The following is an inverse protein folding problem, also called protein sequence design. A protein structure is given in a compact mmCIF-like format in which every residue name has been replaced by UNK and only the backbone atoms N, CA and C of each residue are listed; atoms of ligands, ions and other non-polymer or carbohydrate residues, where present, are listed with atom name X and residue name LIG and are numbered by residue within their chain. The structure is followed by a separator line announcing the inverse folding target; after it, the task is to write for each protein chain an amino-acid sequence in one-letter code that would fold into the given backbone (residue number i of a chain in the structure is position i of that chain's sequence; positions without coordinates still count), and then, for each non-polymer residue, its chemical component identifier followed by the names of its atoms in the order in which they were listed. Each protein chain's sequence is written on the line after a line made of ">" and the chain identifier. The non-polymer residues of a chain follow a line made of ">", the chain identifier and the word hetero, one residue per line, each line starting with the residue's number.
data_IF_205586635093
#
_entry.id   IF_205586635093
#
_cell.length_a   1.000
_cell.length_b   1.000
_cell.length_c   1.000
_cell.angle_alpha   90.00
_cell.angle_beta   90.00
_cell.angle_gamma   90.00
#
_symmetry.space_group_name_H-M   'P 1'
#
loop_
_entity.id
_entity.type
_entity.pdbx_description
1 polymer ?
#
# COMPACT_ATOMS: atom_id res chain seq x y z
N UNK A 1 25.70 23.04 -15.39
CA UNK A 1 25.25 23.43 -14.24
C UNK A 1 25.21 24.09 -13.28
N UNK A 2 24.04 25.67 -13.63
CA UNK A 2 24.01 26.93 -12.48
C UNK A 2 24.08 26.32 -11.03
N UNK A 3 24.79 27.11 -10.67
CA UNK A 3 24.96 26.83 -9.07
C UNK A 3 24.04 25.93 -8.41
N UNK A 4 23.60 24.78 -7.99
CA UNK A 4 22.40 25.01 -7.34
C UNK A 4 21.88 25.12 -6.01
N UNK A 5 21.00 26.04 -5.98
CA UNK A 5 20.68 26.20 -4.29
C UNK A 5 19.61 25.09 -3.57
N UNK A 6 20.68 24.86 -2.78
CA UNK A 6 20.67 23.41 -1.80
C UNK A 6 19.37 24.11 -0.46
N UNK A 7 19.40 25.10 -0.16
CA UNK A 7 18.78 25.83 0.09
C UNK A 7 17.16 25.69 0.41
N UNK A 8 16.92 26.69 -1.42
CA UNK A 8 15.60 26.65 -1.81
C UNK A 8 15.21 24.85 -2.06
N UNK A 9 16.01 24.21 -2.62
CA UNK A 9 15.99 22.85 -2.83
C UNK A 9 15.20 21.91 -1.50
N UNK A 10 15.77 22.14 -0.04
CA UNK A 10 15.43 22.08 1.33
C UNK A 10 14.28 22.01 1.22
N UNK A 11 13.92 23.34 1.16
CA UNK A 11 12.62 24.13 1.56
C UNK A 11 11.38 23.45 0.60
N UNK A 12 11.91 23.14 -0.66
CA UNK A 12 11.04 22.57 -1.55
C UNK A 12 10.43 21.07 -1.03
N UNK A 13 11.68 20.04 -0.11
CA UNK A 13 11.95 19.29 0.25
C UNK A 13 10.89 18.99 1.04
N UNK A 14 11.20 19.79 2.08
CA UNK A 14 9.96 19.99 3.36
C UNK A 14 8.85 20.43 2.92
N UNK A 15 8.45 20.65 2.14
CA UNK A 15 6.91 21.62 2.16
C UNK A 15 6.32 20.20 1.59
N UNK A 16 7.56 19.25 0.73
CA UNK A 16 5.93 18.02 -0.44
C UNK A 16 6.21 16.26 0.12
N UNK A 17 7.45 16.96 1.37
CA UNK A 17 7.40 15.33 1.70
C UNK A 17 7.55 15.36 3.16
N UNK A 18 7.36 13.85 4.20
CA UNK A 18 8.03 14.29 5.14
C UNK A 18 9.09 14.21 5.49
N UNK A 19 9.73 15.17 6.89
CA UNK A 19 10.33 15.86 7.36
C UNK A 19 11.75 14.53 7.06
N UNK A 20 12.15 13.60 8.06
CA UNK A 20 12.97 12.94 8.41
C UNK A 20 13.07 12.19 6.79
N UNK A 21 12.34 12.12 5.98
CA UNK A 21 12.51 11.41 4.70
C UNK A 21 13.43 12.91 3.54
N UNK A 22 12.79 14.14 3.67
CA UNK A 22 13.51 15.37 3.36
C UNK A 22 14.73 15.73 3.73
N UNK A 23 14.86 15.46 4.44
CA UNK A 23 16.80 15.44 5.02
C UNK A 23 17.59 14.00 4.66
N UNK A 24 16.84 12.93 4.46
CA UNK A 24 17.29 11.79 3.62
C UNK A 24 18.02 12.28 2.22
N UNK A 25 16.73 12.85 1.66
CA UNK A 25 16.82 13.00 0.30
C UNK A 25 17.83 14.02 -0.14
N UNK A 26 17.69 14.92 0.37
CA UNK A 26 19.13 16.24 0.77
C UNK A 26 20.30 15.39 0.60
N UNK A 27 20.65 15.06 2.09
CA UNK A 27 21.57 14.46 1.86
C UNK A 27 22.21 13.41 0.77
N UNK A 28 21.42 12.89 0.38
CA UNK A 28 21.67 11.99 -1.15
C UNK A 28 21.73 12.99 -2.21
N UNK A 29 20.89 13.75 -2.60
CA UNK A 29 21.15 14.78 -3.94
C UNK A 29 22.51 15.51 -3.35
N UNK A 30 22.98 16.20 -2.39
CA UNK A 30 24.17 16.71 -2.14
C UNK A 30 25.60 15.92 -2.86
N UNK A 31 25.52 14.37 -2.04
CA UNK A 31 26.35 13.60 -2.13
C UNK A 31 26.47 13.09 -3.52
N UNK A 32 25.51 12.85 -4.39
CA UNK A 32 25.15 12.19 -5.26
C UNK A 32 24.68 12.69 -6.95
N UNK A 33 24.55 14.25 -6.50
CA UNK A 33 23.87 14.43 -7.96
C UNK A 33 24.73 14.21 -8.96
N UNK A 34 25.99 14.67 -8.70
CA UNK A 34 26.72 14.15 -10.07
C UNK A 34 27.01 12.97 -10.51
N UNK A 35 26.32 11.86 -10.44
CA UNK A 35 25.96 10.69 -10.64
C UNK A 35 24.59 10.40 -11.74
N UNK A 36 23.96 11.59 -12.12
CA UNK A 36 22.95 11.79 -12.82
C UNK A 36 23.63 11.73 -13.97
N UNK A 37 22.74 10.50 -15.18
CA UNK A 37 23.01 10.45 -16.66
C UNK A 37 24.34 9.90 -16.69
N UNK A 38 25.12 9.39 -15.45
CA UNK A 38 26.27 8.31 -15.66
C UNK A 38 26.31 7.01 -16.46
N UNK A 39 27.75 6.54 -17.08
CA UNK A 39 27.48 5.22 -16.80
C UNK A 39 28.20 4.36 -15.39
N UNK A 40 28.40 5.46 -14.27
CA UNK A 40 28.54 5.16 -13.46
C UNK A 40 27.66 4.32 -12.74
N UNK A 41 26.41 4.97 -12.62
CA UNK A 41 25.16 5.02 -12.27
C UNK A 41 25.14 3.71 -12.56
N UNK A 42 24.67 3.59 -13.79
CA UNK A 42 24.11 2.07 -14.73
C UNK A 42 24.92 0.89 -14.34
N UNK A 43 26.31 1.23 -13.88
CA UNK A 43 27.16 0.07 -13.79
C UNK A 43 26.93 -0.03 -12.13
N UNK A 44 26.38 0.76 -11.28
CA UNK A 44 26.37 0.46 -9.44
C UNK A 44 25.84 -1.15 -9.58
N UNK A 45 26.17 -1.85 -8.86
CA UNK A 45 25.27 -2.83 -8.31
C UNK A 45 24.18 -2.36 -7.35
N UNK A 46 23.07 -3.23 -8.29
CA UNK A 46 21.78 -3.11 -7.48
C UNK A 46 21.57 -3.38 -5.85
N UNK A 47 21.59 -2.30 -5.38
CA UNK A 47 21.58 -2.71 -3.81
C UNK A 47 20.61 -1.57 -3.32
N UNK A 48 20.08 -0.95 -2.03
CA UNK A 48 19.46 -0.81 -1.17
C UNK A 48 20.05 0.94 -1.47
N UNK A 49 21.55 1.26 -1.42
CA UNK A 49 21.92 2.47 -1.54
C UNK A 49 21.58 3.10 -2.74
N UNK A 50 21.71 2.33 -4.27
CA UNK A 50 21.70 2.60 -5.57
C UNK A 50 20.31 3.18 -5.35
N UNK A 51 18.99 2.43 -4.83
CA UNK A 51 17.85 2.70 -5.17
C UNK A 51 17.72 4.65 -4.25
N UNK A 52 18.27 4.36 -3.51
CA UNK A 52 17.93 6.21 -2.56
C UNK A 52 19.05 7.01 -3.39
N UNK A 53 20.04 6.51 -3.93
CA UNK A 53 20.30 7.24 -5.15
C UNK A 53 19.31 8.18 -6.22
N UNK A 54 19.19 6.61 -7.02
CA UNK A 54 18.03 7.02 -7.80
C UNK A 54 16.69 8.02 -7.41
N UNK A 55 16.69 8.08 -6.32
CA UNK A 55 15.10 8.69 -5.67
C UNK A 55 15.66 9.82 -5.70
N UNK A 56 16.82 10.20 -5.13
CA UNK A 56 17.35 11.36 -4.64
C UNK A 56 17.38 12.49 -5.98
N UNK A 57 18.16 11.63 -7.19
CA UNK A 57 18.45 12.06 -8.38
C UNK A 57 17.07 12.20 -8.95
N UNK A 58 16.29 11.76 -8.86
CA UNK A 58 14.59 11.49 -9.50
C UNK A 58 14.06 12.84 -9.00
N UNK A 59 14.46 13.42 -7.74
CA UNK A 59 13.79 13.98 -6.81
C UNK A 59 14.24 15.73 -7.01
N UNK A 60 15.95 15.32 -7.27
CA UNK A 60 16.43 16.67 -7.74
C UNK A 60 15.79 17.18 -9.20
N UNK A 61 15.70 16.47 -10.00
CA UNK A 61 15.71 16.58 -11.36
C UNK A 61 14.13 17.68 -11.59
N UNK A 62 12.98 16.67 -10.63
CA UNK A 62 11.95 17.33 -10.92
C UNK A 62 12.04 18.73 -10.19
N UNK A 63 12.27 18.94 -9.07
CA UNK A 63 12.84 20.46 -8.30
C UNK A 63 13.14 21.09 -9.91
N UNK A 64 14.17 20.89 -10.37
CA UNK A 64 15.12 22.33 -11.45
C UNK A 64 13.87 21.42 -12.60
N UNK A 65 13.33 21.18 -12.70
CA UNK A 65 12.02 21.19 -13.99
C UNK A 65 11.12 21.99 -13.22
N UNK A 66 10.97 22.18 -11.96
CA UNK A 66 9.72 23.31 -11.47
C UNK A 66 10.27 24.54 -11.48
N UNK A 67 11.83 24.97 -11.17
CA UNK A 67 12.43 25.78 -10.85
C UNK A 67 12.98 26.56 -12.13
N UNK A 68 12.99 25.95 -13.16
CA UNK A 68 13.23 26.76 -14.45
C UNK A 68 13.05 26.41 -15.51
N UNK A 69 11.57 25.59 -15.44
CA UNK A 69 10.91 25.21 -16.53
C UNK A 69 11.74 24.56 -17.20
N UNK A 70 12.27 23.03 -16.93
CA UNK A 70 12.69 22.36 -17.88
C UNK A 70 11.98 21.18 -17.67
N UNK A 71 12.63 20.10 -18.79
CA UNK A 71 12.12 18.66 -18.81
C UNK A 71 13.06 17.59 -18.34
N UNK A 72 14.05 17.70 -17.70
CA UNK A 72 15.62 16.97 -16.84
C UNK A 72 14.77 16.13 -16.09
N UNK A 73 13.33 15.77 -15.54
CA UNK A 73 12.75 14.40 -14.78
C UNK A 73 12.81 13.85 -16.29
N UNK A 74 12.09 14.05 -17.04
CA UNK A 74 11.30 13.37 -18.05
C UNK A 74 12.61 13.10 -18.51
N UNK A 75 13.69 13.58 -19.40
CA UNK A 75 14.94 12.97 -19.58
C UNK A 75 14.99 11.56 -19.15
N UNK A 76 15.37 12.24 -17.32
CA UNK A 76 15.90 11.23 -16.36
C UNK A 76 15.23 9.57 -16.89
N UNK A 77 14.18 10.13 -16.34
CA UNK A 77 13.18 8.66 -16.65
C UNK A 77 13.16 7.73 -17.95
N UNK A 78 13.32 8.53 -18.69
CA UNK A 78 13.45 7.97 -20.26
C UNK A 78 15.06 7.51 -20.51
N UNK A 79 16.06 8.76 -19.72
CA UNK A 79 16.93 7.73 -19.12
C UNK A 79 17.32 6.16 -18.91
N UNK A 80 16.66 5.90 -18.00
CA UNK A 80 16.94 5.02 -17.39
C UNK A 80 16.40 4.07 -17.20
N UNK A 81 15.10 4.48 -18.56
CA UNK A 81 14.37 3.36 -19.09
C UNK A 81 15.11 3.12 -20.11
N UNK A 82 15.64 2.98 -20.96
CA UNK A 82 17.17 2.82 -22.26
C UNK A 82 18.27 2.13 -21.94
N UNK A 83 18.60 2.61 -20.32
CA UNK A 83 19.60 1.81 -19.47
C UNK A 83 19.09 0.56 -18.76
N UNK A 84 17.88 0.29 -18.71
CA UNK A 84 17.26 -1.07 -18.09
C UNK A 84 17.49 -0.60 -16.55
N UNK A 85 17.40 1.03 -16.24
CA UNK A 85 17.41 0.62 -14.65
C UNK A 85 16.02 0.58 -14.46
N UNK A 86 16.21 0.12 -12.82
CA UNK A 86 15.00 -0.58 -12.34
C UNK A 86 15.02 0.30 -10.73
N UNK A 87 13.81 0.79 -10.40
CA UNK A 87 13.44 1.17 -9.15
C UNK A 87 13.47 0.08 -8.00
N UNK A 88 14.11 -1.13 -8.05
CA UNK A 88 14.21 -2.30 -7.41
C UNK A 88 15.52 -2.73 -6.86
N UNK A 89 15.77 -3.00 -5.84
CA UNK A 89 16.67 -3.52 -4.69
C UNK A 89 17.34 -5.08 -5.36
N UNK A 90 16.67 -6.00 -5.81
CA UNK A 90 16.83 -7.18 -5.63
C UNK A 90 15.58 -8.12 -6.87
N UNK A 91 15.55 -9.28 -6.95
CA UNK A 91 14.62 -9.83 -7.65
C UNK A 91 13.55 -9.86 -7.26
N UNK A 92 11.99 -9.57 -7.54
CA UNK A 92 10.60 -9.52 -7.34
C UNK A 92 10.56 -10.72 -6.98
N UNK A 93 11.11 -11.62 -6.00
CA UNK A 93 10.60 -12.94 -5.36
C UNK A 93 9.83 -12.98 -5.16
N UNK A 94 8.98 -13.86 -6.14
CA UNK A 94 7.62 -13.99 -6.20
C UNK A 94 6.31 -13.59 -5.17
N UNK A 95 5.99 -12.41 -5.02
CA UNK A 95 5.09 -11.97 -3.73
C UNK A 95 4.11 -12.64 -3.83
N UNK A 96 3.56 -12.83 -5.21
CA UNK A 96 2.70 -13.12 -6.36
C UNK A 96 2.50 -14.49 -5.92
N UNK A 97 3.12 -15.56 -6.28
CA UNK A 97 3.52 -16.89 -5.70
C UNK A 97 3.53 -17.26 -4.81
N UNK A 98 4.07 -16.33 -3.67
CA UNK A 98 4.69 -16.64 -2.49
C UNK A 98 2.74 -16.39 -1.49
N UNK A 99 2.34 -15.36 -2.11
CA UNK A 99 0.98 -15.00 -1.53
C UNK A 99 -0.01 -16.19 -1.90
N UNK A 100 -0.06 -16.39 -3.63
CA UNK A 100 -1.12 -17.36 -4.01
C UNK A 100 -1.04 -18.88 -3.27
N UNK A 101 0.63 -19.30 -2.88
CA UNK A 101 0.20 -20.66 -2.13
C UNK A 101 0.23 -20.41 -0.86
N UNK A 102 -0.28 -19.54 0.15
CA UNK A 102 -0.11 -19.23 1.45
C UNK A 102 -1.49 -19.73 1.85
N UNK A 103 -1.55 -20.84 2.93
CA UNK A 103 -2.96 -21.37 3.11
C UNK A 103 -2.99 -20.52 4.02
N UNK A 104 -5.13 -20.54 3.55
CA UNK A 104 -5.62 -18.97 4.01
C UNK A 104 -5.94 -19.59 6.14
N UNK A 105 -5.71 -20.97 6.29
CA UNK A 105 -6.16 -21.44 7.87
C UNK A 105 -4.65 -21.33 8.51
N UNK A 106 -3.28 -21.48 8.22
CA UNK A 106 -2.00 -21.03 8.78
C UNK A 106 -2.29 -19.32 8.80
N UNK A 107 -3.07 -18.65 7.82
CA UNK A 107 -2.94 -17.29 8.25
C UNK A 107 -3.73 -16.95 9.13
N UNK A 108 -5.15 -17.62 9.18
CA UNK A 108 -6.03 -17.50 10.55
C UNK A 108 -5.11 -17.89 11.64
N UNK A 109 -4.56 -18.90 12.24
CA UNK A 109 -4.04 -19.53 13.26
C UNK A 109 -2.88 -18.32 13.40
N UNK A 110 -2.14 -17.97 12.34
CA UNK A 110 -0.88 -17.06 13.07
C UNK A 110 -1.35 -15.65 12.91
N UNK A 111 -2.81 -15.25 12.51
CA UNK A 111 -3.21 -13.78 13.16
C UNK A 111 -3.51 -14.44 14.55
N UNK A 112 -4.07 -14.92 14.90
CA UNK A 112 -5.02 -15.98 16.07
C UNK A 112 -3.92 -15.74 17.60
N UNK A 113 -2.64 -16.14 17.09
CA UNK A 113 -1.70 -16.30 18.13
C UNK A 113 -1.25 -14.97 18.97
N UNK A 114 -1.84 -13.74 18.04
CA UNK A 114 -1.18 -11.97 18.22
C UNK A 114 -1.75 -11.99 19.35
N UNK A 115 -1.70 -11.28 20.23
CA UNK A 115 -2.34 -9.87 21.41
C UNK A 115 -3.47 -9.96 20.94
N UNK A 116 -4.56 -9.95 21.62
CA UNK A 116 -5.92 -9.58 21.10
C UNK A 116 -6.00 -8.10 20.08
N UNK A 117 -5.36 -6.78 20.74
CA UNK A 117 -5.50 -5.75 19.53
C UNK A 117 -4.86 -6.25 18.00
N UNK A 118 -3.88 -7.00 18.14
CA UNK A 118 -3.48 -6.64 16.92
C UNK A 118 -4.32 -8.10 15.81
N UNK A 119 -4.71 -9.27 16.76
CA UNK A 119 -5.22 -10.29 16.42
C UNK A 119 -6.74 -9.83 15.61
N UNK A 120 -7.54 -8.67 15.56
CA UNK A 120 -8.08 -8.31 15.82
C UNK A 120 -8.08 -7.34 14.76
N UNK A 121 -6.88 -6.35 14.60
CA UNK A 121 -6.41 -5.31 13.36
C UNK A 121 -5.79 -6.38 12.11
N UNK A 122 -5.07 -7.48 12.31
CA UNK A 122 -4.83 -8.44 11.69
C UNK A 122 -6.08 -8.91 10.51
N UNK A 123 -6.62 -9.86 11.52
CA UNK A 123 -8.41 -10.02 10.48
C UNK A 123 -9.27 -9.29 10.27
N UNK A 124 -8.80 -7.82 10.58
CA UNK A 124 -10.18 -6.83 9.85
C UNK A 124 -9.12 -6.67 8.82
N UNK A 125 -7.74 -6.30 8.52
CA UNK A 125 -7.03 -6.43 7.21
C UNK A 125 -6.95 -7.64 6.27
N UNK A 126 -7.13 -8.90 6.70
CA UNK A 126 -7.32 -10.07 6.24
C UNK A 126 -8.66 -9.90 5.42
N UNK A 127 -9.64 -9.36 6.56
CA UNK A 127 -11.45 -9.80 5.34
C UNK A 127 -11.39 -8.52 4.60
N UNK A 128 -11.04 -7.23 4.98
CA UNK A 128 -11.07 -6.35 4.21
C UNK A 128 -10.70 -5.98 3.25
N UNK A 129 -9.11 -6.73 2.71
CA UNK A 129 -8.28 -6.61 1.54
C UNK A 129 -7.61 -5.47 1.60
N UNK A 130 -7.55 -4.40 2.99
CA UNK A 130 -7.49 -2.80 2.53
C UNK A 130 -5.80 -2.72 2.71
N UNK A 131 -5.36 -1.77 1.78
CA UNK A 131 -3.38 -0.98 1.83
C UNK A 131 -3.54 -1.12 3.60
N UNK A 132 -2.71 -1.53 4.13
CA UNK A 132 -2.10 -1.32 5.23
C UNK A 132 -2.00 0.68 5.92
N UNK A 133 -1.59 1.56 5.09
CA UNK A 133 -2.62 2.57 5.38
C UNK A 133 -3.59 2.82 5.46
N UNK A 134 -4.65 2.44 4.65
CA UNK A 134 -6.30 1.91 4.26
C UNK A 134 -6.85 1.64 5.63
N UNK A 135 -6.06 0.43 5.86
CA UNK A 135 -7.01 -0.29 7.05
C UNK A 135 -6.32 0.53 8.09
N UNK A 136 -5.49 0.84 8.63
CA UNK A 136 -5.37 1.91 9.85
C UNK A 136 -6.70 2.95 9.83
N UNK A 137 -6.66 3.68 8.88
CA UNK A 137 -8.03 4.58 8.71
C UNK A 137 -9.38 4.23 9.01
N UNK A 138 -9.26 3.25 7.87
CA UNK A 138 -10.99 2.70 8.62
C UNK A 138 -11.17 1.94 9.38
N UNK A 139 -10.22 0.72 10.01
CA UNK A 139 -10.30 0.70 11.78
C UNK A 139 -10.78 1.62 12.79
N UNK A 140 -9.71 2.70 12.94
CA UNK A 140 -9.60 3.96 13.72
C UNK A 140 -11.43 4.50 13.54
N UNK A 141 -11.60 5.09 12.16
CA UNK A 141 -12.81 5.96 12.27
C UNK A 141 -13.98 4.74 11.32
N UNK A 142 -13.97 3.42 12.05
CA UNK A 142 -14.94 2.49 11.92
C UNK A 142 -16.26 2.51 12.15
N UNK A 143 -16.87 3.37 13.05
CA UNK A 143 -18.25 3.73 13.95
C UNK A 143 -18.60 4.79 12.78
N UNK A 144 -17.55 5.61 12.23
CA UNK A 144 -18.32 6.47 11.00
C UNK A 144 -18.31 6.10 9.43
N UNK A 145 -18.13 4.73 9.33
CA UNK A 145 -17.93 4.35 8.12
C UNK A 145 -18.34 3.22 7.85
N UNK A 146 -18.89 2.67 8.93
CA UNK A 146 -19.66 0.97 8.38
C UNK A 146 -20.76 1.57 8.54
N UNK A 147 -21.61 1.04 7.44
CA UNK A 147 -23.13 1.36 7.73
C UNK A 147 -23.71 -0.68 6.87
N UNK A 148 -24.51 -1.23 8.06
CA UNK A 148 -25.15 -2.45 7.52
C UNK A 148 -23.79 -3.09 7.45
N UNK A 149 -22.76 -3.18 8.27
CA UNK A 149 -21.38 -3.90 7.76
C UNK A 149 -20.70 -3.78 6.16
N UNK A 150 -21.15 -3.05 5.65
CA UNK A 150 -20.43 -2.03 4.38
C UNK A 150 -19.39 -0.63 4.83
N UNK A 151 -18.41 -1.04 4.50
CA UNK A 151 -18.02 0.59 5.28
C UNK A 151 -17.75 1.44 3.51
N UNK A 152 -17.89 2.14 3.61
CA UNK A 152 -17.67 3.54 2.54
C UNK A 152 -16.54 4.46 2.27
N UNK A 153 -15.45 4.00 1.97
CA UNK A 153 -14.28 4.77 1.68
C UNK A 153 -14.03 5.50 0.55
N UNK A 154 -13.46 6.88 1.21
CA UNK A 154 -12.72 7.94 0.24
C UNK A 154 -11.34 8.30 0.66
N UNK A 155 -10.05 7.71 -0.30
CA UNK A 155 -9.17 7.62 -0.31
C UNK A 155 -8.63 9.13 -1.00
N UNK A 156 -8.75 9.93 -2.23
CA UNK A 156 -8.40 11.10 -2.49
C UNK A 156 -9.41 11.73 -2.98
N UNK A 157 -9.00 13.04 -3.05
CA UNK A 157 -9.86 14.49 -3.87
C UNK A 157 -9.67 14.07 -5.16
N UNK A 158 -8.17 13.80 -5.86
CA UNK A 158 -7.82 14.32 -6.89
C UNK A 158 -8.13 13.43 -7.81
N UNK A 159 -8.57 11.80 -7.50
CA UNK A 159 -9.11 10.83 -8.06
C UNK A 159 -9.84 10.43 -7.01
N UNK A 160 -11.13 11.38 -7.99
CA UNK A 160 -12.15 10.58 -6.91
C UNK A 160 -12.44 8.97 -6.93
N UNK A 161 -11.93 8.44 -6.53
CA UNK A 161 -11.75 6.92 -6.11
C UNK A 161 -12.41 6.45 -4.20
N UNK A 162 -13.83 6.41 -5.45
CA UNK A 162 -14.75 5.56 -4.09
C UNK A 162 -14.90 4.22 -4.43
N UNK A 163 -14.18 3.60 -2.99
CA UNK A 163 -14.47 2.18 -2.46
C UNK A 163 -15.09 1.89 -2.04
N UNK A 164 -15.69 0.86 -1.94
CA UNK A 164 -16.65 -0.24 -0.60
C UNK A 164 -16.14 -1.44 0.02
N UNK A 165 -15.84 -1.62 1.21
CA UNK A 165 -15.63 -2.30 1.85
C UNK A 165 -16.35 -3.65 2.80
N UNK A 166 -16.72 -5.13 2.64
CA UNK A 166 -17.65 -5.56 3.54
C UNK A 166 -16.70 -5.30 5.09
N UNK A 167 -17.64 -5.78 5.71
CA UNK A 167 -16.67 -5.66 7.44
C UNK A 167 -17.90 -7.26 8.05
N UNK A 168 -16.72 -7.85 8.64
CA UNK A 168 -17.37 -9.11 9.06
C UNK A 168 -18.00 -8.70 10.58
N UNK A 169 -19.47 -9.24 10.77
CA UNK A 169 -20.03 -8.68 11.91
C UNK A 169 -19.29 -9.50 13.43
N UNK A 170 -18.23 -10.51 12.85
CA UNK A 170 -17.81 -11.12 14.24
C UNK A 170 -16.52 -10.15 14.67
N UNK A 171 -15.89 -9.22 13.58
CA UNK A 171 -14.87 -8.31 13.59
C UNK A 171 -15.49 -7.04 14.21
N UNK A 172 -16.32 -6.80 13.63
CA UNK A 172 -16.74 -5.29 13.59
C UNK A 172 -17.33 -5.12 15.19
N UNK A 173 -17.89 -6.23 16.19
CA UNK A 173 -18.49 -6.16 17.47
C UNK A 173 -17.25 -5.91 17.99
N UNK A 174 -15.93 -6.53 17.87
CA UNK A 174 -14.60 -6.50 18.72
C UNK A 174 -14.08 -4.95 18.60
N UNK A 175 -14.23 -4.37 17.65
CA UNK A 175 -13.48 -3.02 17.34
C UNK A 175 -14.04 -1.82 18.23
N UNK A 176 -13.59 -2.02 19.53
CA UNK A 176 -14.03 -1.47 20.78
C UNK A 176 -11.80 -0.39 21.10
N UNK A 177 -11.28 -0.16 20.11
CA UNK A 177 -10.38 0.47 20.08
C UNK A 177 -9.65 1.12 18.84
N UNK A 178 -8.50 2.10 19.16
CA UNK A 178 -8.09 2.35 18.16
C UNK A 178 -6.75 2.10 17.80
N UNK A 179 -6.10 1.98 16.98
CA UNK A 179 -4.50 1.49 16.57
C UNK A 179 -3.52 2.60 15.89
N UNK A 180 -2.30 2.75 16.49
CA UNK A 180 -1.05 3.17 15.93
C UNK A 180 -0.42 3.24 14.54
N UNK A 181 -0.03 3.34 13.87
CA UNK A 181 1.64 3.05 12.69
C UNK A 181 2.52 2.00 13.46
N UNK A 182 2.62 1.73 14.64
CA UNK A 182 3.31 1.52 15.79
C UNK A 182 3.09 -0.52 15.54
N UNK A 183 1.58 -0.90 15.25
CA UNK A 183 1.07 -2.20 15.35
C UNK A 183 2.19 -3.10 14.24
N UNK A 184 2.36 -2.56 13.28
CA UNK A 184 3.50 -3.15 11.85
C UNK A 184 4.76 -3.56 12.46
N UNK A 185 5.03 -3.01 13.97
CA UNK A 185 6.17 -3.86 14.56
C UNK A 185 5.55 -4.93 15.12
N UNK A 186 4.41 -5.39 15.51
CA UNK A 186 3.98 -6.32 16.35
C UNK A 186 3.28 -7.44 15.09
N UNK A 187 2.48 -6.76 13.91
CA UNK A 187 2.41 -7.40 12.85
C UNK A 187 3.16 -7.57 12.17
N UNK A 188 4.58 -8.65 11.95
CA UNK A 188 5.43 -8.31 11.12
C UNK A 188 6.10 -9.73 10.49
N UNK A 189 6.85 -9.94 9.15
CA UNK A 189 7.27 -11.03 9.18
C UNK A 189 7.65 -12.28 10.16
N UNK A 190 8.34 -11.66 11.11
CA UNK A 190 9.15 -12.64 11.82
C UNK A 190 7.94 -13.57 12.78
N UNK A 191 7.09 -12.20 13.17
CA UNK A 191 6.17 -13.50 14.13
C UNK A 191 4.75 -13.82 13.17
N UNK A 192 4.42 -13.78 12.08
CA UNK A 192 3.56 -13.84 11.04
C UNK A 192 4.29 -15.11 9.91
N UNK A 193 5.10 -15.85 10.36
CA UNK A 193 5.72 -16.04 8.98
C UNK A 193 5.77 -15.76 7.53
N UNK A 194 4.47 -14.80 7.81
CA UNK A 194 4.37 -13.70 5.96
C UNK A 194 4.67 -12.55 6.06
N UNK A 195 4.53 -11.83 4.83
CA UNK A 195 4.36 -9.89 5.15
C UNK A 195 3.15 -10.09 4.96
N UNK A 196 2.23 -8.89 5.97
CA UNK A 196 0.84 -8.44 5.88
C UNK A 196 0.59 -8.14 4.89
N UNK A 197 1.03 -7.32 3.72
CA UNK A 197 0.50 -6.91 2.43
C UNK A 197 0.31 -8.38 1.76
N UNK A 198 0.55 -9.55 1.92
CA UNK A 198 0.16 -10.38 1.78
C UNK A 198 -1.47 -10.97 1.64
N UNK A 199 -2.00 -10.54 3.01
CA UNK A 199 -3.53 -10.91 3.46
C UNK A 199 -4.26 -10.20 2.44
N UNK A 200 -4.42 -8.90 1.87
CA UNK A 200 -4.53 -8.09 0.53
C UNK A 200 -4.67 -9.42 -0.60
N UNK A 201 -3.92 -10.29 -0.70
CA UNK A 201 -3.83 -11.14 -1.76
C UNK A 201 -4.62 -12.32 -1.53
N UNK A 202 -4.44 -12.48 -0.34
CA UNK A 202 -5.31 -13.62 -0.14
C UNK A 202 -6.90 -13.54 -0.21
N UNK A 203 -7.20 -12.37 0.74
CA UNK A 203 -8.30 -12.07 0.56
C UNK A 203 -9.01 -12.33 -1.02
N UNK A 204 -8.13 -11.26 -1.98
CA UNK A 204 -8.25 -11.27 -3.48
C UNK A 204 -8.93 -12.96 -3.79
N UNK A 205 -7.70 -13.83 -3.40
CA UNK A 205 -7.95 -15.57 -4.05
C UNK A 205 -9.18 -15.70 -3.23
N UNK A 206 -9.63 -15.44 -2.71
CA UNK A 206 -10.80 -16.27 -1.46
C UNK A 206 -11.85 -15.32 -1.81
N UNK A 207 -12.00 -13.61 -2.33
CA UNK A 207 -13.08 -13.10 -2.70
C UNK A 207 -13.62 -13.64 -4.35
N UNK A 208 -12.60 -13.57 -5.05
CA UNK A 208 -13.07 -13.67 -6.61
C UNK A 208 -13.36 -14.87 -6.76
N UNK A 209 -12.97 -16.52 -6.34
CA UNK A 209 -13.64 -17.53 -5.72
C UNK A 209 -15.51 -17.86 -5.56
N UNK A 210 -15.65 -16.58 -4.77
CA UNK A 210 -16.73 -16.97 -4.13
C UNK A 210 -17.80 -15.60 -4.57
N UNK A 211 -17.15 -14.73 -5.14
CA UNK A 211 -18.74 -13.53 -5.01
C UNK A 211 -18.43 -13.30 -6.29
N UNK A 212 -17.41 -12.27 -7.05
CA UNK A 212 -17.53 -11.81 -8.85
C UNK A 212 -15.82 -10.85 -8.29
N UNK A 213 -15.41 -11.43 -9.57
CA UNK A 213 -14.18 -11.04 -9.67
C UNK A 213 -13.90 -9.47 -10.15
N UNK A 214 -15.29 -8.47 -10.45
CA UNK A 214 -15.43 -7.19 -10.96
C UNK A 214 -15.65 -6.28 -9.11
N UNK A 215 -16.15 -7.12 -8.76
CA UNK A 215 -16.67 -6.93 -7.21
C UNK A 215 -15.69 -6.65 -6.13
N UNK A 216 -14.33 -7.84 -6.62
CA UNK A 216 -13.36 -8.12 -5.53
C UNK A 216 -12.43 -6.84 -6.24
N UNK A 217 -11.92 -6.71 -7.33
CA UNK A 217 -11.20 -5.58 -8.16
C UNK A 217 -11.34 -4.31 -7.32
N UNK A 218 -12.88 -3.80 -7.26
CA UNK A 218 -13.52 -2.87 -6.49
C UNK A 218 -13.66 -2.70 -5.16
N UNK A 219 -13.75 -3.67 -4.25
CA UNK A 219 -13.00 -3.69 -2.90
C UNK A 219 -12.31 -3.21 -2.67
N UNK A 220 -11.05 -3.94 -3.54
CA UNK A 220 -9.50 -3.36 -3.07
C UNK A 220 -9.24 -2.54 -3.65
N UNK A 221 -10.10 -1.46 -4.40
CA UNK A 221 -10.01 -0.12 -4.72
C UNK A 221 -9.01 0.06 -5.81
N UNK A 222 -9.10 -1.08 -6.64
CA UNK A 222 -7.89 -1.13 -8.20
C UNK A 222 -8.76 -0.66 -9.19
N UNK A 223 -10.38 -1.05 -9.13
CA UNK A 223 -11.19 0.16 -9.98
C UNK A 223 -12.47 0.85 -8.82
N UNK A 224 -12.75 1.31 -9.70
CA UNK A 224 -14.20 2.51 -9.04
C UNK A 224 -13.38 3.73 -9.24
N UNK A 225 -14.00 4.67 -10.29
CA UNK A 225 -14.66 6.15 -10.03
C UNK A 225 -16.13 6.51 -9.27
N UNK A 226 -16.34 7.31 -8.62
CA UNK A 226 -17.73 7.67 -8.17
C UNK A 226 -18.76 7.04 -8.77
N UNK A 227 -18.72 7.40 -10.27
CA UNK A 227 -20.28 6.85 -11.17
C UNK A 227 -20.34 5.00 -11.00
N UNK A 228 -19.26 4.48 -11.07
CA UNK A 228 -19.15 3.62 -10.64
C UNK A 228 -19.48 2.74 -9.41
N UNK A 229 -19.76 3.44 -8.68
CA UNK A 229 -19.86 3.19 -7.09
C UNK A 229 -21.58 3.10 -7.24
N UNK A 230 -22.52 3.17 -7.97
CA UNK A 230 -23.61 3.31 -7.95
C UNK A 230 -24.07 1.67 -8.49
N UNK A 231 -23.37 1.06 -9.24
CA UNK A 231 -23.23 -0.20 -9.90
C UNK A 231 -23.06 -1.17 -8.70
N UNK A 232 -21.76 -0.78 -8.05
CA UNK A 232 -20.98 -1.96 -7.41
C UNK A 232 -21.63 -1.97 -5.63
N UNK A 233 -22.09 -0.96 -4.71
CA UNK A 233 -22.85 -0.97 -4.05
C UNK A 233 -23.96 -1.96 -3.91
N UNK A 234 -24.83 -1.68 -4.88
CA UNK A 234 -26.15 -2.75 -4.84
C UNK A 234 -25.70 -4.30 -4.95
N UNK A 235 -24.67 -4.81 -6.20
CA UNK A 235 -24.39 -5.74 -5.98
C UNK A 235 -23.14 -6.51 -4.44
N UNK A 236 -23.02 -5.44 -3.93
CA UNK A 236 -22.24 -6.01 -2.62
C UNK A 236 -23.43 -6.60 -2.02
N UNK A 237 -24.51 -5.59 -1.85
CA UNK A 237 -25.68 -6.04 -0.71
C UNK A 237 -26.33 -7.84 -1.35
N UNK A 238 -26.38 -7.56 -2.89
CA UNK A 238 -26.73 -8.72 -3.40
C UNK A 238 -25.20 -10.08 -2.87
N UNK A 239 -24.49 -9.97 -2.73
CA UNK A 239 -23.51 -10.88 -2.41
C UNK A 239 -23.16 -10.86 -0.98
N UNK A 240 -23.47 -10.24 -0.18
CA UNK A 240 -23.83 -9.64 1.28
C UNK A 240 -23.25 -11.24 2.06
N UNK A 241 -24.59 -12.01 1.59
CA UNK A 241 -24.51 -12.88 2.42
C UNK A 241 -23.96 -14.00 1.90
N UNK A 242 -23.42 -14.49 0.69
CA UNK A 242 -22.61 -15.45 0.50
C UNK A 242 -21.09 -15.07 0.87
N UNK A 243 -20.37 -13.93 0.97
CA UNK A 243 -19.53 -13.33 1.60
C UNK A 243 -19.54 -13.44 3.08
N UNK A 244 -20.56 -13.74 3.74
CA UNK A 244 -20.72 -13.34 5.37
C UNK A 244 -20.49 -15.01 5.63
N UNK A 245 -21.05 -16.24 4.19
CA UNK A 245 -20.67 -17.07 5.16
C UNK A 245 -19.69 -17.95 4.76
N UNK A 246 -18.99 -17.39 3.51
CA UNK A 246 -17.58 -17.68 2.93
C UNK A 246 -16.27 -17.25 4.63
N UNK A 247 -16.56 -15.95 5.00
CA UNK A 247 -15.60 -15.47 6.07
C UNK A 247 -15.83 -15.76 7.44
N UNK A 248 -17.02 -16.15 7.49
CA UNK A 248 -17.72 -17.05 8.87
C UNK A 248 -16.96 -18.13 8.57
N UNK A 249 -17.09 -18.84 8.13
CA UNK A 249 -16.53 -20.60 7.71
C UNK A 249 -14.71 -20.49 8.23
N UNK A 250 -14.57 -19.33 7.60
CA UNK A 250 -12.57 -19.68 7.39
C UNK A 250 -12.33 -18.83 9.23
N UNK A 251 -13.14 -17.77 9.65
CA UNK A 251 -12.68 -17.16 11.11
C UNK A 251 -13.12 -18.14 11.92
N UNK A 252 -14.33 -19.06 12.04
CA UNK A 252 -14.45 -19.83 13.07
C UNK A 252 -14.08 -21.14 13.12
N UNK A 253 -13.84 -21.70 11.96
CA UNK A 253 -12.93 -22.91 12.17
C UNK A 253 -11.92 -22.76 13.05
N UNK A 254 -11.71 -22.14 13.64
CA UNK A 254 -10.13 -22.34 14.37
C UNK A 254 -10.79 -21.57 15.94
N UNK A 255 -11.95 -21.95 16.43
CA UNK A 255 -12.25 -21.87 17.39
C UNK A 255 -12.45 -23.27 18.46
#
# INVERSE_FOLDING_TARGET
>A
MSQLDWDDYNKWLQSNRQLSYADKLLKFSQRFYHLAFTDQLVTMKANRTRLEILKAIGNLTRYLDIKNDTSLHDEYIHWMKRKEIKWSVSAYTNNYESAKNLDINYVVESLKKLPRRYAIFGLFTLVTGLRSSEAVKAFNNHSDLCNDHIMELFWDRRTKKANAVFCLPIIHDQIDFTISRKVYKFINKRRLGFDLRYLRKVNFTVNVSKVDPLLSEFTQGRRGNISQRHYFLPSMYEHKSKWLATWNSIIRQIN
#
